data_IF_861692802929
#
_entry.id   IF_861692802929
#
_cell.length_a   1.000
_cell.length_b   1.000
_cell.length_c   1.000
_cell.angle_alpha   90.00
_cell.angle_beta   90.00
_cell.angle_gamma   90.00
#
_symmetry.space_group_name_H-M   'P 1'
#
loop_
_entity.id
_entity.type
_entity.pdbx_description
1 polymer ?
#
# COMPACT_ATOMS: atom_id res chain seq x y z
N UNK A 1 0.95 -3.70 25.65
CA UNK A 1 0.06 -2.73 24.54
C UNK A 1 1.31 -2.62 23.63
N UNK A 2 1.11 -3.31 22.12
CA UNK A 2 1.80 -2.83 21.06
C UNK A 2 1.75 -1.41 21.07
N UNK A 3 2.89 -0.84 20.01
CA UNK A 3 2.89 0.72 20.18
C UNK A 3 1.98 0.83 18.77
N UNK A 4 1.44 2.09 18.98
CA UNK A 4 0.77 2.30 17.58
C UNK A 4 1.78 3.18 16.63
N UNK A 5 1.60 2.59 15.57
CA UNK A 5 1.96 3.26 14.47
C UNK A 5 1.03 3.85 13.37
N UNK A 6 -0.28 3.95 13.29
CA UNK A 6 -1.01 4.84 12.84
C UNK A 6 -1.73 4.96 14.01
N UNK A 7 -2.29 6.93 13.65
CA UNK A 7 -3.27 6.90 14.28
C UNK A 7 -4.00 7.97 13.92
N UNK A 8 -5.50 7.86 14.28
CA UNK A 8 -6.15 9.07 13.14
C UNK A 8 -7.09 9.52 14.45
N UNK A 9 -7.28 10.71 14.66
CA UNK A 9 -7.93 11.43 15.76
C UNK A 9 -9.40 12.60 14.42
N UNK A 10 -10.24 12.53 14.89
CA UNK A 10 -11.46 13.31 14.36
C UNK A 10 -11.34 13.74 13.15
N UNK A 11 -10.79 12.63 11.86
CA UNK A 11 -10.32 13.27 10.67
C UNK A 11 -11.54 13.24 9.65
N UNK A 12 -11.00 15.00 9.35
CA UNK A 12 -12.45 15.39 8.20
C UNK A 12 -11.88 15.49 6.98
N UNK A 13 -12.30 15.03 6.44
CA UNK A 13 -11.69 15.20 4.44
C UNK A 13 -12.27 15.44 3.19
N UNK A 14 -12.05 16.72 2.80
CA UNK A 14 -12.81 16.74 1.44
C UNK A 14 -12.10 16.19 0.26
N UNK A 15 -13.28 15.95 -0.78
CA UNK A 15 -12.43 16.18 -2.14
C UNK A 15 -13.51 17.26 -3.18
N UNK A 16 -12.78 17.42 -3.92
CA UNK A 16 -13.12 19.00 -4.28
C UNK A 16 -14.08 19.83 -3.29
N UNK A 17 -15.29 19.46 -3.14
CA UNK A 17 -16.01 21.03 -1.84
C UNK A 17 -17.04 20.13 -0.87
N UNK A 18 -17.10 18.95 -1.42
CA UNK A 18 -17.18 17.88 -0.75
C UNK A 18 -16.81 17.09 0.66
N UNK A 19 -17.24 17.08 1.62
CA UNK A 19 -16.51 16.73 2.65
C UNK A 19 -17.26 15.01 2.47
N UNK A 20 -16.12 13.78 2.56
CA UNK A 20 -16.56 12.37 2.40
C UNK A 20 -15.97 11.89 3.73
N UNK A 21 -15.15 12.21 4.90
CA UNK A 21 -14.77 11.78 5.79
C UNK A 21 -15.49 13.18 7.46
N UNK A 22 -15.93 12.36 7.99
CA UNK A 22 -16.97 13.59 8.74
C UNK A 22 -16.09 12.67 10.03
N UNK A 23 -15.19 12.91 10.92
CA UNK A 23 -14.42 12.78 12.19
C UNK A 23 -14.38 11.38 12.33
N UNK A 24 -13.12 10.87 11.68
CA UNK A 24 -12.64 9.71 11.71
C UNK A 24 -11.88 9.31 12.69
N UNK A 25 -12.27 8.33 13.39
CA UNK A 25 -10.89 7.73 14.17
C UNK A 25 -10.44 6.19 13.72
N UNK A 26 -9.39 6.24 13.83
CA UNK A 26 -8.44 4.89 13.79
C UNK A 26 -7.46 5.05 14.47
N UNK A 27 -7.44 3.67 14.83
CA UNK A 27 -5.61 3.63 15.41
C UNK A 27 -5.10 2.09 14.41
N UNK A 28 -4.07 1.53 14.49
CA UNK A 28 -3.29 0.43 13.73
C UNK A 28 -1.74 0.71 14.44
N UNK A 29 -1.59 -0.49 15.46
CA UNK A 29 -0.48 -1.00 16.10
C UNK A 29 0.55 -1.08 15.20
N UNK A 30 1.90 -1.63 15.63
CA UNK A 30 2.58 -2.25 15.07
C UNK A 30 2.44 -3.58 14.69
N UNK A 31 2.69 -4.25 13.93
CA UNK A 31 3.06 -5.61 13.95
C UNK A 31 1.15 -6.24 13.75
N UNK A 32 0.49 -5.33 13.44
CA UNK A 32 -0.82 -5.56 13.30
C UNK A 32 -1.92 -5.58 11.68
N UNK A 33 -2.62 -6.51 11.50
CA UNK A 33 -3.03 -6.53 10.09
C UNK A 33 -4.69 -5.77 10.36
N UNK A 34 -5.31 -4.64 9.95
CA UNK A 34 -6.50 -4.22 10.27
C UNK A 34 -7.21 -4.36 8.97
N UNK A 35 -8.67 -4.62 9.17
CA UNK A 35 -9.41 -4.32 7.77
C UNK A 35 -10.72 -3.61 7.57
N UNK A 36 -10.58 -2.70 6.92
CA UNK A 36 -11.19 -1.93 6.80
C UNK A 36 -12.77 -2.27 5.54
N UNK A 37 -13.74 -2.51 6.32
CA UNK A 37 -14.92 -2.45 5.69
C UNK A 37 -16.26 -1.88 5.73
N UNK A 38 -17.41 -1.72 4.80
CA UNK A 38 -18.25 -1.12 4.49
C UNK A 38 -18.96 -0.84 2.96
N UNK A 39 -20.37 -0.12 3.20
CA UNK A 39 -20.90 -0.15 1.38
C UNK A 39 -20.15 0.63 0.68
N UNK A 40 -19.99 0.41 -0.66
CA UNK A 40 -19.44 1.82 -1.29
C UNK A 40 -19.55 2.95 -0.92
N UNK A 41 -19.05 3.96 -1.40
CA UNK A 41 -18.92 5.58 -1.14
C UNK A 41 -19.36 6.14 0.29
N UNK A 42 -18.63 5.01 1.56
CA UNK A 42 -18.47 5.35 2.63
C UNK A 42 -17.41 6.04 3.25
N UNK A 43 -16.21 6.06 1.97
CA UNK A 43 -15.18 6.74 2.00
C UNK A 43 -13.63 6.11 2.40
N UNK A 44 -13.91 4.65 1.94
CA UNK A 44 -12.85 3.71 2.11
C UNK A 44 -11.63 3.59 2.12
N UNK A 45 -11.53 4.39 0.50
CA UNK A 45 -10.53 4.45 -0.61
C UNK A 45 -9.98 6.17 0.02
N UNK A 46 -10.79 7.01 0.33
CA UNK A 46 -11.05 8.45 0.65
C UNK A 46 -9.54 8.69 1.78
N UNK A 47 -10.26 7.44 2.55
CA UNK A 47 -9.02 7.46 4.04
C UNK A 47 -7.43 7.50 3.99
N UNK A 48 -7.50 6.02 2.41
CA UNK A 48 -6.42 5.47 1.96
C UNK A 48 -5.41 6.58 1.42
N UNK A 49 -5.98 7.39 0.87
CA UNK A 49 -5.32 8.60 0.03
C UNK A 49 -5.10 9.49 0.96
N UNK A 50 -6.04 9.80 1.78
CA UNK A 50 -5.96 10.94 2.88
C UNK A 50 -4.39 10.42 3.95
N UNK A 51 -4.41 9.36 4.45
CA UNK A 51 -3.22 9.00 5.15
C UNK A 51 -2.03 8.90 4.21
N UNK A 52 -1.74 8.80 2.80
CA UNK A 52 -1.04 8.71 2.13
C UNK A 52 -0.83 10.33 1.29
N UNK A 53 -1.37 11.29 1.84
CA UNK A 53 -1.60 13.07 1.73
C UNK A 53 -1.38 13.05 0.24
N UNK A 54 -2.69 12.67 -0.38
CA UNK A 54 -2.95 12.56 -2.43
C UNK A 54 -3.34 14.35 -2.10
N UNK A 55 -3.15 14.98 -2.55
CA UNK A 55 -3.41 16.30 -3.05
C UNK A 55 -4.72 16.61 -3.57
N UNK A 56 -5.38 15.78 -3.64
CA UNK A 56 -6.59 15.78 -4.31
C UNK A 56 -7.63 15.51 -3.06
N UNK A 57 -7.30 14.90 -1.98
CA UNK A 57 -8.40 15.19 -0.73
C UNK A 57 -7.34 15.90 0.46
N UNK A 58 -8.31 17.02 0.84
CA UNK A 58 -7.86 18.00 1.55
C UNK A 58 -8.36 17.80 3.01
N UNK A 59 -7.26 17.66 4.06
CA UNK A 59 -7.85 17.28 5.46
C UNK A 59 -8.20 19.01 5.65
N UNK A 60 -9.47 18.71 6.11
CA UNK A 60 -10.07 20.12 6.58
C UNK A 60 -10.10 19.98 8.24
N UNK A 61 -9.72 19.25 9.12
CA UNK A 61 -9.74 18.76 10.65
C UNK A 61 -9.36 17.82 10.73
N UNK A 62 -8.69 17.57 12.08
CA UNK A 62 -8.33 16.35 12.56
C UNK A 62 -6.73 16.50 12.50
N UNK A 63 -6.29 14.96 13.16
CA UNK A 63 -4.85 14.82 12.87
C UNK A 63 -4.67 13.67 12.45
N UNK A 64 -3.44 13.15 12.05
CA UNK A 64 -2.86 12.09 10.80
C UNK A 64 -1.42 11.89 11.91
N UNK A 65 -1.23 11.09 12.94
CA UNK A 65 -0.42 10.48 13.45
C UNK A 65 0.65 9.48 12.75
N UNK A 66 1.98 9.56 12.45
CA UNK A 66 2.41 8.01 12.24
C UNK A 66 3.66 7.85 12.75
N UNK A 67 4.38 6.96 13.39
CA UNK A 67 4.89 6.86 14.62
C UNK A 67 5.37 7.46 15.72
N UNK A 68 4.18 7.98 15.81
CA UNK A 68 4.46 9.43 17.08
C UNK A 68 4.74 10.91 16.16
N UNK A 69 4.53 10.95 15.14
CA UNK A 69 5.04 12.02 14.47
C UNK A 69 3.76 12.43 13.87
N UNK A 70 3.34 13.64 13.82
CA UNK A 70 2.09 14.17 13.17
C UNK A 70 2.50 14.74 11.97
N UNK A 71 1.71 13.61 10.40
CA UNK A 71 1.97 14.13 9.18
C UNK A 71 0.75 14.67 8.52
N UNK A 72 -0.27 15.38 9.09
CA UNK A 72 -1.22 15.75 8.50
C UNK A 72 -0.70 16.86 7.20
N UNK A 73 0.03 17.73 7.76
CA UNK A 73 0.45 18.58 6.42
C UNK A 73 1.81 17.64 6.01
N UNK A 74 2.00 17.04 6.27
CA UNK A 74 3.60 16.42 5.38
C UNK A 74 2.78 16.15 3.70
N UNK A 75 3.69 16.22 2.67
CA UNK A 75 3.52 16.05 1.33
C UNK A 75 3.82 14.30 0.96
N UNK A 76 2.95 13.42 0.08
CA UNK A 76 3.30 12.23 -0.21
C UNK A 76 4.29 11.89 0.03
N UNK A 77 5.32 12.44 -1.03
CA UNK A 77 6.70 11.61 -1.20
C UNK A 77 7.47 11.76 0.77
N UNK A 78 7.30 12.57 1.14
CA UNK A 78 8.10 12.49 2.77
C UNK A 78 6.74 11.18 3.40
N UNK A 79 5.78 11.50 3.34
CA UNK A 79 5.10 10.18 3.74
C UNK A 79 5.36 8.75 3.55
N UNK A 80 5.62 8.66 2.00
CA UNK A 80 6.24 7.56 1.23
C UNK A 80 7.59 6.87 1.82
N UNK A 81 8.66 8.07 2.41
CA UNK A 81 9.91 7.81 2.81
C UNK A 81 10.04 7.22 4.19
N UNK A 82 8.69 7.92 5.09
CA UNK A 82 8.65 7.63 6.46
C UNK A 82 8.18 5.82 6.70
N UNK A 83 7.68 5.74 5.50
CA UNK A 83 7.10 3.85 4.95
C UNK A 83 5.66 3.85 5.04
N UNK A 84 5.33 4.77 4.45
CA UNK A 84 3.47 4.48 3.86
C UNK A 84 3.66 4.02 2.38
N UNK A 85 2.99 2.78 2.51
CA UNK A 85 2.87 2.19 0.86
C UNK A 85 1.14 2.25 0.73
N UNK A 86 0.30 2.58 -0.33
CA UNK A 86 -0.88 2.37 -0.64
C UNK A 86 -0.69 1.32 -1.92
N UNK A 87 -1.48 0.15 -2.27
CA UNK A 87 -1.74 -0.28 -3.37
C UNK A 87 -3.35 0.35 -3.88
N UNK A 88 -3.03 0.85 -4.91
CA UNK A 88 -4.06 1.06 -5.73
C UNK A 88 -5.05 0.50 -5.86
N UNK A 89 -6.34 0.79 -6.37
CA UNK A 89 -7.33 0.00 -7.24
C UNK A 89 -7.26 0.12 -8.52
N UNK A 90 -6.60 1.21 -8.97
CA UNK A 90 -7.02 1.12 -10.49
C UNK A 90 -5.30 1.28 -10.71
N UNK A 91 -4.11 1.00 -10.35
CA UNK A 91 -2.58 0.98 -11.17
C UNK A 91 -2.65 1.90 -12.63
N UNK A 92 -1.85 2.71 -12.18
CA UNK A 92 -1.58 3.98 -13.25
C UNK A 92 -0.56 3.08 -14.42
N UNK A 93 -0.62 3.28 -15.72
CA UNK A 93 0.35 3.09 -16.52
C UNK A 93 1.46 4.32 -16.54
N UNK A 94 2.35 3.70 -16.88
CA UNK A 94 3.52 5.16 -16.89
C UNK A 94 4.54 4.81 -17.71
N UNK A 95 4.08 5.21 -18.86
CA UNK A 95 5.37 5.11 -20.39
C UNK A 95 6.49 5.47 -19.58
N UNK A 96 7.54 5.10 -20.18
CA UNK A 96 8.62 5.23 -20.71
C UNK A 96 9.78 5.41 -19.10
N UNK A 97 9.13 4.05 -17.85
CA UNK A 97 9.47 3.72 -16.97
C UNK A 97 9.53 2.37 -16.79
N UNK A 98 10.81 2.01 -16.76
CA UNK A 98 10.61 0.62 -16.70
C UNK A 98 10.30 0.48 -15.18
N UNK A 99 9.33 -1.29 -14.48
CA UNK A 99 9.10 -1.81 -13.33
C UNK A 99 10.58 -1.50 -12.16
N UNK A 100 11.42 -2.16 -13.21
CA UNK A 100 12.79 -2.15 -12.40
C UNK A 100 13.14 -0.52 -11.84
N UNK A 101 13.24 0.38 -13.22
CA UNK A 101 13.55 1.87 -12.77
C UNK A 101 12.85 2.52 -11.71
N UNK A 102 11.72 2.21 -11.67
CA UNK A 102 10.84 2.82 -10.94
C UNK A 102 11.36 2.03 -9.37
N UNK A 103 11.75 0.85 -9.16
CA UNK A 103 11.51 0.63 -7.83
C UNK A 103 12.79 0.75 -7.30
N UNK A 104 14.00 1.10 -8.26
CA UNK A 104 15.67 1.31 -7.67
C UNK A 104 15.20 2.92 -7.71
N UNK A 105 14.61 3.34 -8.12
CA UNK A 105 14.56 5.25 -7.73
C UNK A 105 13.52 5.25 -6.38
N UNK A 106 12.71 4.49 -6.28
CA UNK A 106 11.51 4.91 -4.72
C UNK A 106 12.62 4.05 -4.01
N UNK A 107 13.74 3.23 -4.20
CA UNK A 107 14.06 2.39 -3.09
C UNK A 107 15.67 3.09 -2.46
N UNK A 108 16.29 4.10 -3.76
CA UNK A 108 17.06 4.81 -3.95
C UNK A 108 16.69 6.28 -2.67
N UNK A 109 15.60 6.78 -2.94
CA UNK A 109 14.82 8.29 -2.53
C UNK A 109 14.28 7.66 -0.91
N UNK A 110 14.20 6.20 -0.55
CA UNK A 110 13.46 6.38 0.51
C UNK A 110 14.90 5.97 1.39
N UNK A 111 16.00 5.45 0.99
CA UNK A 111 16.86 4.78 1.94
C UNK A 111 18.11 6.39 2.13
N UNK A 112 17.82 7.35 1.42
CA UNK A 112 19.20 8.30 0.84
C UNK A 112 20.48 7.76 -0.04
N UNK A 113 20.37 6.87 -0.50
CA UNK A 113 21.79 6.18 -1.29
C UNK A 113 21.60 5.78 -2.22
N UNK A 114 22.12 5.55 -3.27
CA UNK A 114 22.81 4.87 -4.45
C UNK A 114 22.83 3.15 -3.96
N UNK A 115 22.17 2.71 -4.73
CA UNK A 115 21.95 0.72 -4.24
C UNK A 115 23.10 0.39 -5.64
N UNK A 116 23.83 -0.75 -4.85
CA UNK A 116 24.88 -1.42 -5.91
C UNK A 116 24.08 -2.24 -6.78
N UNK A 117 24.29 -1.95 -8.37
CA UNK A 117 23.10 -2.46 -9.16
C UNK A 117 23.11 -4.26 -9.30
N UNK A 118 23.67 -4.77 -9.07
CA UNK A 118 23.84 -6.03 -8.69
C UNK A 118 23.14 -6.44 -7.89
N UNK A 119 23.34 -5.92 -6.18
CA UNK A 119 22.30 -6.39 -5.57
C UNK A 119 20.79 -6.43 -6.00
N UNK A 120 21.09 -5.12 -6.17
CA UNK A 120 19.42 -4.82 -6.71
C UNK A 120 18.60 -5.77 -7.09
N UNK A 121 19.54 -6.11 -8.61
CA UNK A 121 18.96 -7.06 -9.41
C UNK A 121 18.72 -8.24 -8.85
N UNK A 122 19.98 -8.63 -8.14
CA UNK A 122 19.69 -10.37 -7.50
C UNK A 122 18.43 -9.91 -6.64
N UNK A 123 18.29 -9.16 -5.92
CA UNK A 123 17.11 -8.98 -4.80
C UNK A 123 15.60 -8.82 -5.88
N UNK A 124 15.63 -8.31 -6.72
CA UNK A 124 14.40 -7.98 -8.06
C UNK A 124 14.14 -9.16 -7.97
N UNK A 125 15.04 -10.09 -9.04
CA UNK A 125 14.87 -11.41 -9.35
C UNK A 125 14.48 -12.32 -8.45
N UNK A 126 15.17 -12.46 -7.03
CA UNK A 126 14.32 -13.62 -5.83
C UNK A 126 13.02 -12.70 -6.09
N UNK A 127 12.82 -11.70 -5.58
CA UNK A 127 11.06 -11.04 -5.03
C UNK A 127 10.51 -11.61 -6.13
N UNK A 128 10.57 -11.59 -7.76
CA UNK A 128 9.89 -11.82 -8.69
C UNK A 128 9.92 -13.49 -8.86
N UNK A 129 10.93 -14.14 -8.58
CA UNK A 129 10.44 -15.60 -8.74
C UNK A 129 9.14 -15.80 -7.39
N UNK A 130 9.00 -15.30 -6.13
CA UNK A 130 8.47 -15.51 -5.32
C UNK A 130 7.09 -15.40 -5.76
N UNK A 131 6.59 -14.37 -6.92
CA UNK A 131 5.59 -13.64 -7.20
C UNK A 131 4.87 -14.64 -8.52
N UNK A 132 5.74 -15.64 -8.95
CA UNK A 132 5.68 -16.07 -10.09
C UNK A 132 5.44 -15.41 -11.13
N UNK A 133 6.52 -14.69 -11.30
CA UNK A 133 6.24 -13.07 -12.20
C UNK A 133 7.75 -13.53 -12.90
N UNK A 134 7.57 -13.58 -14.73
CA UNK A 134 8.30 -13.48 -15.15
C UNK A 134 9.33 -12.26 -15.35
N UNK A 135 11.01 -12.68 -15.24
CA UNK A 135 12.16 -11.50 -15.69
C UNK A 135 11.99 -10.29 -16.32
N UNK A 136 11.09 -10.88 -17.37
CA UNK A 136 11.27 -9.69 -18.78
C UNK A 136 10.25 -8.83 -18.53
N UNK A 137 9.02 -8.77 -17.08
CA UNK A 137 8.56 -7.81 -16.54
C UNK A 137 9.42 -6.55 -15.99
N UNK A 138 10.29 -6.95 -15.77
CA UNK A 138 11.40 -5.60 -15.02
C UNK A 138 12.35 -4.57 -15.77
N UNK A 139 12.00 -5.11 -17.21
CA UNK A 139 12.48 -4.43 -17.85
C UNK A 139 11.47 -3.52 -19.01
N UNK A 140 9.72 -3.79 -18.70
CA UNK A 140 8.90 -3.34 -19.56
C UNK A 140 8.36 -1.66 -18.46
N UNK A 141 7.74 -0.92 -19.27
CA UNK A 141 7.24 -0.03 -18.36
C UNK A 141 5.82 -0.32 -17.82
N UNK A 142 5.91 0.61 -16.51
CA UNK A 142 5.26 0.26 -15.01
C UNK A 142 3.76 0.29 -16.22
N UNK A 143 3.64 -1.16 -15.77
CA UNK A 143 1.62 -1.13 -15.63
C UNK A 143 1.07 -1.30 -17.19
N UNK A 144 2.15 -0.73 -18.32
CA UNK A 144 1.41 -0.69 -19.73
C UNK A 144 1.90 -2.07 -20.49
N UNK A 145 -0.09 -1.90 -20.87
CA UNK A 145 -0.41 -3.51 -21.27
C UNK A 145 0.05 -4.85 -20.36
N UNK A 146 -0.42 -4.49 -19.02
CA UNK A 146 -0.57 -5.35 -18.09
C UNK A 146 -1.60 -5.57 -17.59
N UNK A 147 -2.05 -7.33 -17.83
CA UNK A 147 -3.54 -7.77 -17.20
C UNK A 147 -3.54 -7.71 -15.56
N UNK A 148 -4.92 -7.03 -15.20
CA UNK A 148 -4.97 -6.79 -13.70
C UNK A 148 -4.25 -7.66 -12.90
N UNK A 149 -4.38 -9.16 -12.81
CA UNK A 149 -3.35 -9.88 -12.11
C UNK A 149 -2.13 -9.66 -12.42
N UNK A 150 -1.80 -9.22 -13.28
CA UNK A 150 0.10 -8.82 -13.22
C UNK A 150 -0.09 -7.20 -12.96
N UNK A 151 -0.55 -6.40 -12.88
CA UNK A 151 -0.78 -5.31 -12.24
C UNK A 151 -0.42 -5.46 -10.99
N UNK A 152 -1.62 -5.85 -9.87
CA UNK A 152 -1.33 -6.46 -9.00
C UNK A 152 -0.41 -6.89 -8.60
N UNK A 153 0.17 -8.06 -9.13
CA UNK A 153 1.69 -8.78 -8.82
C UNK A 153 3.07 -7.35 -8.86
N UNK A 154 3.04 -6.72 -9.65
CA UNK A 154 3.92 -5.48 -9.73
C UNK A 154 3.78 -5.16 -8.79
N UNK A 155 2.39 -4.76 -7.95
CA UNK A 155 2.20 -3.41 -6.41
C UNK A 155 2.68 -4.51 -5.59
N UNK A 156 2.64 -5.72 -5.70
CA UNK A 156 3.13 -6.37 -4.55
C UNK A 156 4.50 -6.60 -4.16
N UNK A 157 5.08 -7.19 -5.91
CA UNK A 157 6.50 -6.59 -5.86
C UNK A 157 6.84 -5.59 -5.26
N UNK A 158 6.32 -4.28 -5.45
CA UNK A 158 6.87 -3.09 -5.31
C UNK A 158 6.52 -3.15 -3.59
N UNK A 159 5.68 -3.38 -3.29
CA UNK A 159 5.45 -3.63 -1.49
C UNK A 159 6.65 -4.39 -1.19
N UNK A 160 6.89 -5.63 -1.54
CA UNK A 160 8.02 -6.74 -0.64
C UNK A 160 9.38 -6.20 -1.14
N UNK A 161 9.64 -5.42 -2.11
CA UNK A 161 10.85 -4.34 -2.50
C UNK A 161 11.04 -3.04 -1.20
N UNK A 162 10.33 -2.54 -1.33
CA UNK A 162 9.83 -0.98 -0.75
C UNK A 162 9.89 -1.50 1.09
N UNK A 163 9.19 -2.59 1.36
CA UNK A 163 8.92 -2.91 2.89
C UNK A 163 8.74 -1.61 3.75
N UNK A 164 7.69 -1.80 3.40
CA UNK A 164 6.93 -0.09 4.09
C UNK A 164 6.73 -0.78 5.68
N UNK A 165 6.20 0.32 6.69
CA UNK A 165 6.21 -0.24 7.86
C UNK A 165 4.39 -0.12 7.93
N UNK A 166 4.20 0.61 7.20
CA UNK A 166 2.37 0.54 7.12
C UNK A 166 1.94 -0.17 5.38
N UNK A 167 1.27 -0.78 4.90
CA UNK A 167 0.90 -1.03 3.90
C UNK A 167 -0.79 -1.12 3.95
N UNK A 168 -1.28 0.09 2.80
CA UNK A 168 -2.62 0.43 2.50
C UNK A 168 -2.72 -0.70 1.43
N UNK A 169 -3.95 -1.43 1.35
CA UNK A 169 -4.39 -2.94 0.35
C UNK A 169 -5.96 -2.30 0.22
N UNK A 170 -6.19 -1.26 -1.07
CA UNK A 170 -7.49 -0.87 -1.17
C UNK A 170 -7.66 -1.79 -2.58
N UNK A 171 -8.67 -3.05 -2.01
CA UNK A 171 -9.37 -3.72 -3.13
C UNK A 171 -8.34 -4.80 -4.21
N UNK A 172 -7.28 -4.78 -3.49
CA UNK A 172 -6.09 -5.55 -4.04
C UNK A 172 -6.74 -6.91 -4.71
N UNK A 173 -7.59 -7.55 -4.19
CA UNK A 173 -7.94 -8.81 -4.74
C UNK A 173 -9.49 -8.91 -5.90
N UNK A 174 -10.13 -7.58 -6.04
CA UNK A 174 -11.47 -7.12 -7.20
C UNK A 174 -10.80 -7.35 -8.22
N UNK A 175 -11.61 -8.07 -8.63
CA UNK A 175 -11.41 -8.69 -10.41
C UNK A 175 -10.47 -9.21 -10.71
N UNK A 176 -9.58 -10.24 -9.53
CA UNK A 176 -8.69 -10.92 -9.66
C UNK A 176 -9.03 -12.73 -9.88
N UNK A 177 -8.69 -12.92 -10.42
CA UNK A 177 -8.77 -14.56 -11.13
C UNK A 177 -8.53 -15.73 -9.79
N UNK A 178 -8.42 -16.76 -9.44
CA UNK A 178 -8.08 -17.28 -8.40
C UNK A 178 -6.58 -17.40 -8.48
N UNK A 179 -6.04 -17.63 -9.34
CA UNK A 179 -4.32 -17.84 -9.32
C UNK A 179 -3.73 -16.63 -9.11
N UNK A 180 -3.98 -15.43 -9.29
CA UNK A 180 -4.45 -13.86 -9.23
C UNK A 180 -3.95 -13.75 -8.12
N UNK A 181 -5.36 -14.10 -7.01
CA UNK A 181 -5.39 -13.75 -5.77
C UNK A 181 -4.95 -14.84 -4.82
N UNK A 182 -4.28 -15.64 -5.90
CA UNK A 182 -3.76 -16.82 -4.35
C UNK A 182 -2.13 -15.77 -4.41
N UNK A 183 -1.45 -15.70 -5.81
CA UNK A 183 -0.50 -15.11 -5.36
C UNK A 183 -0.29 -13.68 -4.77
N UNK A 184 -1.23 -13.01 -4.79
CA UNK A 184 -1.25 -11.48 -4.16
C UNK A 184 -1.28 -11.81 -3.04
N UNK A 185 -2.33 -12.81 -2.26
CA UNK A 185 -2.34 -13.10 -0.93
C UNK A 185 -1.07 -13.79 -0.31
N UNK A 186 -0.24 -15.07 -1.05
CA UNK A 186 0.92 -15.23 -1.14
C UNK A 186 2.08 -14.09 -0.61
N UNK A 187 2.06 -13.02 -1.32
CA UNK A 187 2.58 -12.11 -1.06
C UNK A 187 2.80 -11.02 -0.17
N UNK A 188 1.11 -10.86 0.74
CA UNK A 188 0.95 -10.15 1.63
C UNK A 188 1.02 -10.99 2.67
N UNK A 189 1.42 -12.31 2.79
CA UNK A 189 1.71 -12.70 3.77
C UNK A 189 3.35 -12.96 4.05
N UNK A 190 3.94 -12.83 2.51
CA UNK A 190 5.47 -13.06 2.86
C UNK A 190 6.25 -11.33 3.47
N UNK A 191 5.27 -10.73 3.42
CA UNK A 191 5.52 -8.94 3.75
C UNK A 191 5.39 -9.33 5.11
N UNK A 192 4.21 -9.33 5.68
CA UNK A 192 3.71 -10.23 6.78
C UNK A 192 5.05 -10.38 8.10
N UNK A 193 5.49 -11.35 7.19
CA UNK A 193 6.67 -12.82 8.05
C UNK A 193 7.79 -12.23 7.80
N UNK A 194 8.21 -11.42 6.71
CA UNK A 194 9.48 -10.85 6.59
C UNK A 194 10.13 -9.63 7.36
N UNK A 195 8.84 -8.69 7.63
CA UNK A 195 8.77 -7.35 7.38
C UNK A 195 8.58 -6.88 8.79
N UNK A 196 7.32 -7.68 9.87
CA UNK A 196 6.45 -7.40 10.26
C UNK A 196 5.60 -6.03 10.46
N UNK A 197 5.45 -5.39 8.84
CA UNK A 197 4.79 -4.27 8.93
C UNK A 197 3.47 -4.68 8.88
N UNK A 198 2.73 -3.29 9.25
CA UNK A 198 1.54 -3.24 9.31
C UNK A 198 0.61 -3.52 8.35
N UNK A 199 -0.57 -3.74 8.57
CA UNK A 199 -1.61 -3.66 7.30
C UNK A 199 -2.54 -2.97 7.71
N UNK A 200 -3.79 -2.13 6.72
CA UNK A 200 -4.73 -1.45 6.21
C UNK A 200 -5.05 -2.54 5.25
N UNK A 201 -6.50 -3.10 5.59
CA UNK A 201 -6.69 -3.57 3.61
C UNK A 201 -8.23 -3.60 4.05
N UNK A 202 -8.52 -2.92 2.96
CA UNK A 202 -9.83 -2.07 2.26
C UNK A 202 -10.12 -3.24 1.69
N UNK A 203 -11.53 -4.10 1.73
CA UNK A 203 -11.52 -5.39 1.11
C UNK A 203 -13.22 -5.46 1.16
N UNK A 204 -13.72 -5.80 0.09
CA UNK A 204 -15.33 -6.63 0.38
C UNK A 204 -15.08 -8.11 0.30
N UNK A 205 -13.77 -8.72 0.63
CA UNK A 205 -13.92 -10.08 0.00
C UNK A 205 -12.88 -10.72 1.00
N UNK A 206 -13.81 -12.21 1.48
CA UNK A 206 -12.41 -12.81 2.90
C UNK A 206 -11.51 -13.23 1.72
N UNK A 207 -11.48 -13.75 0.91
CA UNK A 207 -10.31 -14.19 0.35
C UNK A 207 -8.70 -13.92 0.62
N UNK A 208 -8.69 -12.87 0.29
CA UNK A 208 -7.05 -11.97 0.71
C UNK A 208 -7.08 -12.61 2.51
N UNK A 209 -8.79 -12.35 2.89
CA UNK A 209 -7.54 -12.27 4.45
C UNK A 209 -8.04 -14.03 5.52
N UNK A 210 -8.29 -15.06 4.46
CA UNK A 210 -8.00 -16.18 4.71
C UNK A 210 -6.28 -16.44 5.02
N UNK A 211 -5.68 -16.23 4.31
CA UNK A 211 -4.07 -16.16 4.88
C UNK A 211 -3.40 -15.23 5.62
N UNK A 212 -4.08 -14.92 6.10
CA UNK A 212 -3.46 -13.63 7.19
C UNK A 212 -4.33 -13.72 8.77
N UNK A 213 -4.00 -13.20 9.86
CA UNK A 213 -4.15 -13.14 11.28
C UNK A 213 -4.98 -11.56 11.30
N UNK A 214 -6.11 -11.61 11.28
CA UNK A 214 -6.15 -10.36 11.87
C UNK A 214 -6.79 -9.52 12.90
N UNK A 215 -6.14 -8.60 13.38
CA UNK A 215 -6.08 -8.26 14.20
C UNK A 215 -7.54 -7.50 15.10
N UNK A 216 -7.77 -6.37 13.84
CA UNK A 216 -9.06 -5.44 14.58
C UNK A 216 -9.58 -5.66 12.84
N UNK A 217 -11.23 -5.32 13.22
CA UNK A 217 -12.03 -5.28 11.91
C UNK A 217 -12.73 -3.46 12.33
N UNK A 218 -13.03 -3.11 10.99
CA UNK A 218 -13.49 -1.78 11.02
C UNK A 218 -14.50 -1.45 9.94
N UNK A 219 -15.94 -0.70 10.66
CA UNK A 219 -16.96 -0.60 9.72
C UNK A 219 -16.84 1.27 9.79
N UNK A 220 -17.01 1.52 8.03
CA UNK A 220 -17.74 2.78 7.95
C UNK A 220 -18.78 2.64 6.98
#
# INVERSE_FOLDING_TARGET
MKKELLKIQDLHVCVEDKEILHGVNLAVGQDETHVLMGPNGTGKSTLGYAITGNPAYSVTSGSILFDGEDITALPVNERAKKGIFLSFQNPLEVPGVTLSAFIRSALEQKTGSRLRLWDFKKRLRETMALLDMDESYAERDLNVGFSGGEKKKAEILQMLMLEPKLAILDETDSGLDVDAVRTVSKGVRLFRERTHGSLLIITHSTRILEALHVDAAHVM
#
